data_IF_180595879891
#
_entry.id   IF_180595879891
#
_cell.length_a   1.000
_cell.length_b   1.000
_cell.length_c   1.000
_cell.angle_alpha   90.00
_cell.angle_beta   90.00
_cell.angle_gamma   90.00
#
_symmetry.space_group_name_H-M   'P 1'
#
loop_
_entity.id
_entity.type
_entity.pdbx_description
1 polymer ?
#
# COMPACT_ATOMS: atom_id res chain seq x y z
N UNK A 1 9.91 0.27 3.40
CA UNK A 1 9.37 -0.08 4.31
C UNK A 1 8.48 -1.42 4.46
N UNK A 2 8.46 -2.73 4.98
CA UNK A 2 7.99 -4.10 5.05
C UNK A 2 7.27 -4.31 6.36
N UNK A 3 5.95 -5.08 6.02
CA UNK A 3 5.01 -5.62 6.98
C UNK A 3 6.20 -7.12 7.16
N UNK A 4 5.79 -7.00 8.83
CA UNK A 4 6.52 -8.69 9.20
C UNK A 4 5.26 -9.91 8.64
N UNK A 5 3.80 -8.98 8.94
CA UNK A 5 2.66 -9.61 9.19
C UNK A 5 2.08 -10.28 7.63
N UNK A 6 1.50 -11.13 7.33
CA UNK A 6 0.48 -11.47 6.26
C UNK A 6 -0.20 -10.26 6.06
N UNK A 7 0.00 -9.51 5.22
CA UNK A 7 -0.98 -8.41 4.36
C UNK A 7 -1.37 -8.77 3.07
N UNK A 8 -3.00 -8.84 3.05
CA UNK A 8 -3.39 -8.76 1.19
C UNK A 8 -3.76 -7.24 0.84
N UNK A 9 -2.71 -6.20 0.15
CA UNK A 9 -3.41 -5.39 -0.07
C UNK A 9 -3.01 -5.28 -1.87
N UNK A 10 -3.44 -3.89 -2.60
CA UNK A 10 -3.30 -3.48 -3.77
C UNK A 10 -1.82 -2.92 -3.69
N UNK A 11 -1.63 -2.05 -3.05
CA UNK A 11 0.00 -1.00 -2.53
C UNK A 11 0.88 -2.51 -2.02
N UNK A 12 0.39 -3.29 -1.50
CA UNK A 12 1.76 -4.16 -0.69
C UNK A 12 2.04 -5.49 -1.41
N UNK A 13 3.26 -5.57 -1.82
CA UNK A 13 4.19 -6.92 -2.86
C UNK A 13 3.70 -8.12 -1.85
N UNK A 14 3.71 -9.45 -2.64
CA UNK A 14 3.33 -10.39 -1.66
C UNK A 14 4.51 -11.29 -0.43
N UNK A 15 5.98 -9.87 -0.54
CA UNK A 15 6.90 -9.81 0.24
C UNK A 15 6.88 -8.90 0.87
N UNK A 16 5.82 -8.57 1.41
CA UNK A 16 5.27 -7.11 2.32
C UNK A 16 6.17 -5.66 2.14
N UNK A 17 7.02 -5.66 1.02
CA UNK A 17 7.09 -4.38 0.99
C UNK A 17 6.24 -3.66 0.56
N UNK A 18 5.92 -2.22 0.97
CA UNK A 18 5.61 -1.24 1.19
C UNK A 18 5.19 -0.34 -0.63
N UNK A 19 4.53 -0.13 -1.16
CA UNK A 19 4.61 0.70 -2.91
C UNK A 19 3.76 1.94 -2.65
N UNK A 20 4.49 2.61 -2.38
CA UNK A 20 3.39 4.05 -2.27
C UNK A 20 4.93 4.88 -2.21
N UNK A 21 4.38 6.18 -3.11
CA UNK A 21 5.02 7.43 -3.49
C UNK A 21 5.95 8.03 -2.62
N UNK A 22 5.57 8.44 -1.36
CA UNK A 22 6.75 8.66 -0.84
C UNK A 22 7.91 8.05 -0.75
N UNK A 23 7.68 6.80 -0.77
CA UNK A 23 8.93 5.74 -0.60
C UNK A 23 9.92 5.70 -1.86
N UNK A 24 9.22 5.73 -3.27
CA UNK A 24 9.74 6.04 -4.25
C UNK A 24 10.87 7.22 -4.55
N UNK A 25 12.01 6.85 -5.27
CA UNK A 25 13.33 7.44 -5.32
C UNK A 25 12.91 9.45 -5.76
N UNK A 26 13.34 10.15 -5.51
CA UNK A 26 13.53 11.41 -5.72
C UNK A 26 13.70 11.31 -7.35
N UNK A 27 12.99 12.73 -7.78
CA UNK A 27 12.62 12.98 -9.41
C UNK A 27 11.14 13.32 -9.75
N UNK A 28 11.65 13.52 -11.21
CA UNK A 28 10.18 13.06 -11.94
C UNK A 28 9.89 11.68 -12.26
N UNK A 29 8.71 11.15 -11.95
CA UNK A 29 7.83 10.06 -12.30
C UNK A 29 8.10 9.36 -13.75
N UNK A 30 9.27 8.35 -14.04
CA UNK A 30 9.48 8.08 -15.53
C UNK A 30 8.35 7.91 -16.33
N UNK A 31 7.10 7.54 -15.34
CA UNK A 31 6.04 6.89 -16.20
C UNK A 31 4.91 8.08 -15.74
N UNK A 32 5.11 9.13 -15.32
CA UNK A 32 4.02 10.81 -15.33
C UNK A 32 2.80 10.11 -14.61
N UNK A 33 2.62 9.05 -13.30
CA UNK A 33 1.81 8.87 -12.41
C UNK A 33 1.94 10.02 -11.33
N UNK A 34 3.23 9.72 -10.80
CA UNK A 34 3.28 11.11 -9.62
C UNK A 34 4.06 12.09 -9.77
N UNK A 35 3.45 13.06 -9.34
CA UNK A 35 4.59 14.73 -8.86
C UNK A 35 5.72 14.21 -7.91
N UNK A 36 7.13 14.94 -8.50
CA UNK A 36 8.50 15.23 -7.63
C UNK A 36 7.94 15.28 -5.98
N UNK A 37 6.74 15.77 -5.90
CA UNK A 37 5.90 16.49 -4.30
C UNK A 37 5.89 15.33 -3.81
N UNK A 38 5.38 14.12 -4.61
CA UNK A 38 4.72 13.26 -3.71
C UNK A 38 5.49 11.97 -3.37
N UNK A 39 6.59 12.38 -4.30
CA UNK A 39 8.23 11.11 -4.24
C UNK A 39 8.76 11.65 -2.55
N UNK A 40 10.00 10.89 -2.58
CA UNK A 40 10.51 11.00 -1.25
C UNK A 40 11.63 11.91 -1.38
N UNK A 41 11.59 13.07 -0.19
CA UNK A 41 12.45 14.05 -0.41
C UNK A 41 12.80 14.39 1.52
N UNK A 42 14.15 15.14 1.53
CA UNK A 42 14.53 15.16 2.81
C UNK A 42 13.58 15.79 3.70
N UNK A 43 12.71 16.35 2.96
CA UNK A 43 11.61 17.06 4.27
C UNK A 43 10.30 16.13 4.46
N UNK A 44 10.67 15.13 4.27
CA UNK A 44 9.91 13.98 5.01
C UNK A 44 10.23 13.52 5.45
N UNK A 45 9.09 12.75 6.82
CA UNK A 45 9.64 12.43 7.98
C UNK A 45 8.65 11.12 8.32
N UNK A 46 9.47 10.24 9.25
CA UNK A 46 9.00 8.72 9.46
C UNK A 46 6.96 8.82 9.86
N UNK A 47 6.73 10.39 10.34
CA UNK A 47 5.20 10.10 11.00
C UNK A 47 4.80 10.37 9.24
N UNK A 48 5.52 11.33 8.46
CA UNK A 48 4.69 11.59 7.44
C UNK A 48 4.33 10.15 6.38
N UNK A 49 5.36 9.18 6.44
CA UNK A 49 5.57 8.28 5.82
C UNK A 49 4.35 7.26 6.76
N UNK A 50 4.53 6.89 7.86
CA UNK A 50 3.28 6.09 8.59
C UNK A 50 1.90 6.80 8.69
N UNK A 51 1.62 7.99 8.53
CA UNK A 51 0.42 8.56 7.89
C UNK A 51 -0.22 8.60 6.83
N UNK A 52 0.79 8.42 5.85
CA UNK A 52 0.47 7.80 4.43
C UNK A 52 0.31 6.35 4.40
N UNK A 53 0.72 5.45 4.95
CA UNK A 53 0.81 3.99 4.80
C UNK A 53 -1.02 3.62 5.76
N UNK A 54 -1.32 4.57 6.43
CA UNK A 54 -2.49 4.78 7.49
C UNK A 54 -3.24 5.44 6.39
N UNK A 55 -3.35 5.97 5.32
CA UNK A 55 -4.50 6.65 4.43
C UNK A 55 -4.33 5.17 3.57
N UNK A 56 -3.28 5.10 2.86
CA UNK A 56 -3.45 3.91 1.68
C UNK A 56 -3.93 2.69 2.60
N UNK A 57 -4.05 2.19 3.64
CA UNK A 57 -4.95 0.85 4.17
C UNK A 57 -5.67 1.06 4.09
N UNK A 58 -6.72 2.56 4.74
CA UNK A 58 -7.91 3.20 4.44
C UNK A 58 -8.60 3.05 2.95
N UNK A 59 -7.80 3.32 2.12
CA UNK A 59 -7.77 4.37 0.65
C UNK A 59 -6.61 3.49 -0.30
N UNK A 60 -7.23 2.19 -0.62
CA UNK A 60 -6.00 1.39 -1.27
C UNK A 60 -6.08 2.02 -2.98
N UNK A 61 -4.72 2.13 -3.49
CA UNK A 61 -4.53 2.72 -4.71
C UNK A 61 -4.49 1.50 -5.84
N UNK A 62 -5.52 1.08 -6.46
CA UNK A 62 -5.24 0.01 -7.32
C UNK A 62 -4.92 0.65 -9.13
N UNK A 63 -4.87 2.23 -9.07
CA UNK A 63 -4.06 2.23 -10.64
C UNK A 63 -2.43 1.87 -10.81
N UNK A 64 -1.59 1.87 -9.26
CA UNK A 64 -0.49 1.33 -9.53
C UNK A 64 -0.57 0.49 -8.70
N UNK A 65 -0.79 -0.83 -8.80
CA UNK A 65 -0.78 -1.65 -7.77
C UNK A 65 0.30 -2.66 -7.90
N UNK A 66 1.11 -2.65 -6.68
CA UNK A 66 2.04 -3.89 -6.26
C UNK A 66 1.15 -5.03 -5.74
N UNK A 67 -0.15 -5.54 -5.96
CA UNK A 67 -1.07 -7.07 -5.94
C UNK A 67 -2.04 -6.70 -7.19
N UNK A 68 -1.70 -7.52 -7.96
CA UNK A 68 -2.61 -7.30 -9.20
C UNK A 68 -4.20 -8.56 -8.68
N UNK A 69 -3.54 -9.54 -7.67
CA UNK A 69 -4.64 -10.19 -7.43
C UNK A 69 -5.50 -9.61 -6.13
N UNK A 70 -4.44 -8.76 -5.67
CA UNK A 70 -5.60 -7.93 -4.60
C UNK A 70 -6.25 -6.29 -5.38
N UNK A 71 -6.11 -6.09 -6.42
CA UNK A 71 -6.51 -5.19 -7.31
C UNK A 71 -7.29 -5.55 -7.98
N UNK A 72 -7.68 -6.66 -8.58
CA UNK A 72 -8.44 -7.43 -9.20
C UNK A 72 -9.77 -7.64 -8.00
N UNK A 73 -9.62 -8.10 -6.80
CA UNK A 73 -10.43 -8.26 -6.10
C UNK A 73 -11.16 -6.97 -5.15
N UNK A 74 -10.27 -6.30 -4.92
CA UNK A 74 -11.05 -4.76 -4.54
C UNK A 74 -11.40 -4.49 -5.31
N UNK A 75 -11.35 -4.57 -7.22
CA UNK A 75 -12.06 -3.88 -7.66
C UNK A 75 -13.59 -4.69 -8.10
N UNK A 76 -13.55 -6.01 -8.31
CA UNK A 76 -14.85 -6.94 -8.40
C UNK A 76 -15.09 -7.53 -7.79
N UNK A 77 -14.65 -7.38 -6.58
CA UNK A 77 -15.64 -7.87 -5.38
C UNK A 77 -14.54 -7.72 -3.80
N UNK A 78 -15.39 -6.39 -3.66
CA UNK A 78 -15.05 -5.76 -2.79
C UNK A 78 -15.32 -6.53 -1.22
N UNK A 79 -16.28 -7.26 -1.39
CA UNK A 79 -16.78 -8.07 0.06
C UNK A 79 -15.66 -9.45 0.36
N UNK A 80 -15.57 -9.92 -0.21
CA UNK A 80 -14.19 -10.73 -0.76
C UNK A 80 -13.03 -10.37 0.24
N UNK A 81 -12.56 -8.85 -0.74
CA UNK A 81 -11.76 -8.28 0.06
C UNK A 81 -11.59 -8.29 1.22
N UNK A 82 -12.91 -7.70 1.75
CA UNK A 82 -12.85 -7.19 3.35
C UNK A 82 -12.96 -8.52 3.83
N UNK A 83 -13.41 -10.02 3.57
CA UNK A 83 -13.35 -10.71 4.19
C UNK A 83 -12.31 -11.21 4.76
N UNK A 84 -10.93 -11.45 3.75
CA UNK A 84 -9.79 -11.62 3.22
C UNK A 84 -8.99 -11.08 4.32
N UNK A 85 -9.37 -9.30 4.60
CA UNK A 85 -8.60 -8.40 5.04
C UNK A 85 -8.74 -8.35 6.77
N UNK A 86 -9.90 -8.84 6.93
CA UNK A 86 -10.80 -9.20 8.36
C UNK A 86 -10.20 -10.51 8.72
N UNK A 87 -9.75 -11.35 7.92
CA UNK A 87 -9.37 -12.91 8.24
C UNK A 87 -8.02 -12.57 8.73
N UNK A 88 -7.16 -11.60 8.41
CA UNK A 88 -5.97 -11.65 8.54
C UNK A 88 -5.47 -10.60 9.73
N UNK A 89 -6.62 -9.60 10.14
CA UNK A 89 -6.45 -8.73 11.04
C UNK A 89 -6.46 -9.42 12.11
N UNK A 90 -7.42 -10.78 12.15
CA UNK A 90 -7.32 -11.53 13.64
C UNK A 90 -6.54 -12.85 13.37
N UNK A 91 -5.63 -13.05 12.34
CA UNK A 91 -4.56 -13.85 12.80
C UNK A 91 -3.24 -12.68 13.17
N UNK A 92 -3.32 -11.49 12.57
CA UNK A 92 -2.59 -10.88 13.41
C UNK A 92 -1.91 -10.61 14.77
N UNK A 93 -3.56 -10.54 15.19
CA UNK A 93 -3.85 -10.29 16.80
C UNK A 93 -3.71 -11.70 17.30
N UNK A 94 -3.67 -12.89 16.86
CA UNK A 94 -3.89 -14.03 17.60
C UNK A 94 -5.05 -14.74 17.66
N UNK A 95 -6.02 -14.43 17.17
CA UNK A 95 -7.76 -14.62 17.35
C UNK A 95 -7.91 -15.42 16.63
#
# INVERSE_FOLDING_TARGET
MKFVSEVFHPNVYPDGRVCISILHTPGDDPLGYETAAERWSPVQSIEKILLSVVSMLAEPNDESGANIDACKMWRDDRSQFNAVAQKLVRKSLGL
#
